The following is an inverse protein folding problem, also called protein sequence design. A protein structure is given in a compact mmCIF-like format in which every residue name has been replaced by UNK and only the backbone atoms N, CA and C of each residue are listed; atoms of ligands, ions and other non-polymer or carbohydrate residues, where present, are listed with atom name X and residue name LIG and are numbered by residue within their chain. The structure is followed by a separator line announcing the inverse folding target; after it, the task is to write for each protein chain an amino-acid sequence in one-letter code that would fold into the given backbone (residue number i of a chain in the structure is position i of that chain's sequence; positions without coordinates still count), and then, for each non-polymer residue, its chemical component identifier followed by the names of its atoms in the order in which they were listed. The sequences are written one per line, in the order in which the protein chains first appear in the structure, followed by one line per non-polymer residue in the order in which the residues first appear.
data_IF_639357480149
#
_entry.id   IF_639357480149
#
_cell.length_a   1.000
_cell.length_b   1.000
_cell.length_c   1.000
_cell.angle_alpha   90.00
_cell.angle_beta   90.00
_cell.angle_gamma   90.00
#
_symmetry.space_group_name_H-M   'P 1'
#
loop_
_entity.id
_entity.type
_entity.pdbx_description
1 polymer ?
#
# COMPACT_ATOMS: atom_id res chain seq x y z
N UNK A 1 -1.92 24.38 -5.53
CA UNK A 1 -1.37 23.13 -4.01
C UNK A 1 0.20 22.68 -4.67
N UNK A 2 1.10 22.73 -4.06
CA UNK A 2 2.56 22.77 -4.38
C UNK A 2 2.64 20.85 -3.76
N UNK A 3 3.82 20.46 -4.16
CA UNK A 3 3.86 18.74 -4.35
C UNK A 3 4.05 18.92 -2.45
N UNK A 4 5.03 19.66 -2.09
CA UNK A 4 5.40 19.62 -0.78
C UNK A 4 4.28 19.45 0.26
N UNK A 5 2.88 20.63 -0.11
CA UNK A 5 1.88 20.75 0.66
C UNK A 5 1.09 19.98 0.34
N UNK A 6 0.95 18.78 0.01
CA UNK A 6 0.69 17.38 -0.83
C UNK A 6 0.75 16.67 0.16
N UNK A 7 2.00 16.24 0.30
CA UNK A 7 2.52 15.55 1.39
C UNK A 7 2.58 16.06 2.84
N UNK A 8 2.86 17.42 3.30
CA UNK A 8 2.30 17.73 4.69
C UNK A 8 1.08 17.56 5.19
N UNK A 9 -0.27 17.28 4.43
CA UNK A 9 -1.78 17.33 4.49
C UNK A 9 -2.10 15.97 4.07
N UNK A 10 -0.95 14.86 4.35
CA UNK A 10 -1.34 13.42 3.55
C UNK A 10 -2.02 13.67 2.11
N UNK A 11 -2.36 14.26 1.19
CA UNK A 11 -2.83 14.23 -0.20
C UNK A 11 -2.23 14.46 -1.52
N UNK A 12 -0.97 13.68 -1.06
CA UNK A 12 -0.07 13.39 -2.53
C UNK A 12 -0.78 11.71 -2.16
N UNK A 13 -1.17 11.32 -3.99
CA UNK A 13 -1.94 9.90 -4.37
C UNK A 13 -0.45 8.81 -4.23
N UNK A 14 -0.02 8.11 -3.78
CA UNK A 14 1.62 7.37 -3.95
C UNK A 14 1.28 6.23 -4.35
N UNK A 15 2.16 5.39 -5.30
CA UNK A 15 2.28 4.63 -6.40
C UNK A 15 3.64 3.55 -5.74
N UNK A 16 3.85 2.49 -5.59
CA UNK A 16 4.72 1.17 -5.17
C UNK A 16 4.44 0.43 -6.42
N UNK A 17 5.77 0.48 -7.73
CA UNK A 17 5.39 -0.59 -8.30
C UNK A 17 6.31 -1.83 -7.63
N UNK A 18 5.99 -3.09 -7.53
CA UNK A 18 6.27 -4.42 -7.46
C UNK A 18 5.99 -4.16 -5.76
N UNK A 19 5.12 -5.73 -5.65
CA UNK A 19 4.52 -5.62 -4.48
C UNK A 19 5.51 -7.12 -3.64
N UNK A 20 7.30 -6.96 -4.26
CA UNK A 20 7.56 -8.12 -3.17
C UNK A 20 7.84 -7.49 -2.01
N UNK A 21 8.65 -8.50 -0.86
CA UNK A 21 9.19 -8.48 0.27
C UNK A 21 9.26 -6.92 0.44
N UNK A 22 10.01 -6.27 0.42
CA UNK A 22 9.57 -4.80 0.40
C UNK A 22 8.68 -3.99 -0.05
N UNK A 23 8.15 -3.94 -0.95
CA UNK A 23 6.97 -3.31 -1.91
C UNK A 23 5.77 -3.48 -0.82
N UNK A 24 5.45 -4.88 -0.46
CA UNK A 24 4.15 -5.04 0.25
C UNK A 24 4.15 -3.80 1.29
N UNK A 25 5.24 -4.19 2.41
CA UNK A 25 5.30 -3.57 3.68
C UNK A 25 5.48 -2.32 3.32
N UNK A 26 6.12 -1.69 2.04
CA UNK A 26 6.32 -0.31 2.43
C UNK A 26 5.01 1.01 1.88
N UNK A 27 3.76 -0.20 1.54
CA UNK A 27 2.75 0.38 1.10
C UNK A 27 1.45 0.01 2.21
N UNK A 28 2.34 -0.62 3.05
CA UNK A 28 1.05 -0.58 4.30
C UNK A 28 1.92 0.57 5.35
N UNK A 29 3.16 1.06 5.51
CA UNK A 29 3.28 1.76 6.06
C UNK A 29 3.32 3.44 5.47
N UNK A 30 3.54 3.19 4.39
CA UNK A 30 2.16 4.66 3.86
C UNK A 30 0.83 4.67 4.19
N UNK A 31 0.20 3.68 3.83
CA UNK A 31 -1.01 3.71 4.07
C UNK A 31 -1.90 3.98 5.34
N UNK A 32 -0.69 3.21 6.07
CA UNK A 32 -0.69 3.75 8.16
C UNK A 32 -0.54 4.94 8.29
N UNK A 33 0.82 5.70 7.53
CA UNK A 33 0.93 6.99 7.84
C UNK A 33 0.03 8.18 7.23
N UNK A 34 -1.24 7.69 6.98
CA UNK A 34 -2.31 8.63 6.16
C UNK A 34 -2.95 8.61 4.77
N UNK A 35 -1.65 8.16 4.29
CA UNK A 35 -1.46 8.35 2.45
C UNK A 35 -2.53 7.34 1.93
N UNK A 36 -3.21 7.78 0.37
CA UNK A 36 -3.74 7.23 -0.53
C UNK A 36 -2.71 6.26 -1.20
N UNK A 37 -2.54 5.00 -1.12
CA UNK A 37 -1.53 4.47 -1.73
C UNK A 37 -1.66 2.99 -2.25
N UNK A 38 -1.59 3.40 -3.75
CA UNK A 38 -2.07 2.16 -4.48
C UNK A 38 -0.83 1.14 -5.23
N UNK A 39 -0.56 0.01 -4.21
CA UNK A 39 -0.11 -1.16 -4.96
C UNK A 39 0.01 -1.41 -6.73
N UNK A 40 1.21 -1.84 -7.10
CA UNK A 40 1.08 -2.70 -8.60
C UNK A 40 2.01 -3.64 -8.87
N UNK A 41 1.40 -4.91 -9.26
CA UNK A 41 2.14 -5.85 -9.17
C UNK A 41 1.97 -6.26 -10.60
N UNK A 42 2.94 -7.08 -11.70
CA UNK A 42 2.71 -8.09 -12.68
C UNK A 42 1.63 -9.18 -12.39
N UNK A 43 2.22 -9.39 -11.39
CA UNK A 43 1.42 -10.93 -10.91
C UNK A 43 0.22 -10.91 -10.25
N UNK A 44 -1.17 -11.07 -11.22
CA UNK A 44 -2.69 -10.83 -10.92
C UNK A 44 -2.94 -11.53 -9.74
N UNK A 45 -2.54 -13.15 -9.79
CA UNK A 45 -2.48 -13.67 -8.44
C UNK A 45 -2.13 -13.03 -7.03
N UNK A 46 -1.18 -12.79 -6.93
CA UNK A 46 -0.47 -11.82 -6.08
C UNK A 46 -1.14 -10.99 -5.31
N UNK A 47 -1.93 -9.93 -6.41
CA UNK A 47 -2.52 -8.59 -6.26
C UNK A 47 -3.85 -9.28 -5.72
N UNK A 48 -4.54 -9.88 -6.37
CA UNK A 48 -5.91 -10.92 -6.05
C UNK A 48 -5.75 -11.05 -4.21
N UNK A 49 -5.10 -12.24 -4.20
CA UNK A 49 -4.54 -12.65 -2.06
C UNK A 49 -3.87 -11.10 -1.69
N UNK A 50 -3.18 -10.17 -1.89
CA UNK A 50 -3.21 -8.80 -1.19
C UNK A 50 -4.79 -7.95 -0.91
N UNK A 51 -5.39 -7.92 -1.73
CA UNK A 51 -6.58 -7.34 -1.98
C UNK A 51 -7.76 -8.18 -1.17
N UNK A 52 -7.76 -9.22 -0.90
CA UNK A 52 -8.16 -9.88 0.12
C UNK A 52 -7.65 -9.91 1.41
N UNK A 53 -6.74 -8.96 1.88
CA UNK A 53 -6.42 -9.37 3.07
C UNK A 53 -5.40 -10.13 3.19
N UNK A 54 -5.40 -11.28 2.06
CA UNK A 54 -4.37 -12.28 2.29
C UNK A 54 -2.84 -11.77 2.28
N UNK A 55 -1.94 -11.86 2.88
CA UNK A 55 -0.64 -11.89 3.22
C UNK A 55 0.04 -13.04 2.39
N UNK A 56 1.02 -13.02 1.91
CA UNK A 56 2.01 -13.71 1.69
C UNK A 56 3.56 -14.01 2.27
N UNK A 57 3.74 -12.68 3.08
CA UNK A 57 4.65 -12.01 3.90
C UNK A 57 5.11 -12.40 5.50
N UNK A 58 5.25 -13.80 5.82
CA UNK A 58 5.12 -14.37 7.40
C UNK A 58 4.70 -13.05 8.04
N UNK A 59 5.65 -11.70 7.67
CA UNK A 59 5.41 -11.00 9.29
C UNK A 59 4.99 -9.95 9.01
N UNK A 60 4.25 -9.36 7.78
CA UNK A 60 3.15 -8.21 7.14
C UNK A 60 1.92 -8.66 7.26
N UNK A 61 1.49 -8.21 8.76
CA UNK A 61 -0.04 -8.26 8.75
C UNK A 61 -0.60 -6.81 7.90
N UNK A 62 -1.41 -7.71 6.52
CA UNK A 62 -2.16 -6.76 5.66
C UNK A 62 -3.31 -6.75 6.31
N UNK A 63 -3.93 -5.60 7.12
CA UNK A 63 -4.87 -5.50 7.57
C UNK A 63 -5.64 -4.52 6.68
N UNK A 64 -6.87 -4.75 6.44
CA UNK A 64 -8.20 -4.21 5.48
C UNK A 64 -8.22 -2.87 5.60
N UNK A 65 -7.64 -1.87 4.55
CA UNK A 65 -8.01 -0.74 5.25
C UNK A 65 -9.26 0.14 5.21
N UNK A 66 -10.17 -0.70 4.89
CA UNK A 66 -11.94 -0.57 5.20
C UNK A 66 -12.40 -1.59 5.53
N UNK A 67 -11.94 -2.00 6.72
CA UNK A 67 -12.75 -2.17 7.97
C UNK A 67 -13.24 -1.04 9.15
N UNK A 68 -14.65 -0.61 8.39
CA UNK A 68 -15.06 0.32 9.02
C UNK A 68 -16.06 -0.61 9.68
#
# INVERSE_FOLDING_TARGET
MQLKEKFRKRKAKLGVIGLGYVGLPLCLEMANAGFDVTGIDVDKEKVKKINKGISYILDAKVQSPNAK
#
